data_IF_221223915914
#
_entry.id   IF_221223915914
#
_cell.length_a   1.000
_cell.length_b   1.000
_cell.length_c   1.000
_cell.angle_alpha   90.00
_cell.angle_beta   90.00
_cell.angle_gamma   90.00
#
_symmetry.space_group_name_H-M   'P 1'
#
loop_
_entity.id
_entity.type
_entity.pdbx_description
1 polymer ?
#
# COMPACT_ATOMS: atom_id res chain seq x y z
N UNK A 1 2.03 -18.01 36.95
CA UNK A 1 3.24 -19.20 36.07
C UNK A 1 2.85 -19.32 35.17
N UNK A 2 3.40 -17.99 33.97
CA UNK A 2 3.14 -17.97 32.81
C UNK A 2 3.86 -18.63 31.60
N UNK A 3 3.76 -19.63 30.78
CA UNK A 3 4.90 -20.37 30.25
C UNK A 3 5.35 -19.67 28.91
N UNK A 4 6.39 -19.64 28.67
CA UNK A 4 7.15 -19.67 27.43
C UNK A 4 7.27 -20.27 26.43
N UNK A 5 6.53 -19.95 24.81
CA UNK A 5 6.41 -21.48 23.80
C UNK A 5 7.26 -20.43 22.95
N UNK A 6 8.70 -21.26 22.78
CA UNK A 6 9.38 -20.78 21.90
C UNK A 6 9.89 -21.60 20.73
N UNK A 7 8.46 -21.62 20.06
CA UNK A 7 8.47 -22.29 18.39
C UNK A 7 9.70 -22.28 17.80
N UNK A 8 10.55 -23.15 17.32
CA UNK A 8 11.79 -23.02 16.57
C UNK A 8 11.67 -23.45 15.35
N UNK A 9 11.94 -22.81 14.35
CA UNK A 9 11.99 -23.12 12.60
C UNK A 9 13.27 -23.68 11.91
N UNK A 10 13.47 -24.19 11.31
CA UNK A 10 14.86 -24.76 10.62
C UNK A 10 15.26 -24.29 9.74
N UNK A 11 16.45 -24.26 9.29
CA UNK A 11 17.66 -23.57 8.84
C UNK A 11 17.90 -24.50 7.30
N UNK A 12 17.30 -24.36 6.48
CA UNK A 12 17.90 -24.71 4.77
C UNK A 12 18.14 -23.63 3.80
N UNK A 13 19.28 -23.82 2.82
CA UNK A 13 19.00 -23.14 1.52
C UNK A 13 19.54 -21.85 1.37
N UNK A 14 20.99 -21.59 0.57
CA UNK A 14 21.53 -20.86 0.42
C UNK A 14 20.64 -19.89 -0.89
N UNK A 15 20.76 -18.47 -0.92
CA UNK A 15 20.56 -17.83 -2.02
C UNK A 15 20.75 -16.49 -1.85
N UNK A 16 21.50 -15.95 -2.45
CA UNK A 16 22.24 -14.27 -2.75
C UNK A 16 21.10 -13.56 -2.71
N UNK A 17 21.32 -12.63 -0.99
CA UNK A 17 19.74 -11.91 -0.98
C UNK A 17 20.63 -10.97 -0.27
N UNK A 18 20.38 -9.49 -0.53
CA UNK A 18 20.88 -8.48 -0.47
C UNK A 18 21.04 -8.27 1.57
N UNK A 19 22.16 -8.50 2.11
CA UNK A 19 22.40 -8.55 3.63
C UNK A 19 21.27 -6.94 4.13
N UNK A 20 20.10 -7.07 4.19
CA UNK A 20 19.29 -6.16 4.78
C UNK A 20 19.85 -6.45 6.31
N UNK A 21 20.92 -5.87 6.60
CA UNK A 21 21.12 -5.92 8.02
C UNK A 21 20.44 -5.66 8.95
N UNK A 22 19.48 -6.90 9.84
CA UNK A 22 18.19 -6.88 10.55
C UNK A 22 18.67 -5.61 12.29
N UNK A 23 19.39 -4.74 11.85
CA UNK A 23 20.41 -3.95 12.50
C UNK A 23 19.27 -2.59 13.72
N UNK A 24 17.74 -3.49 13.69
CA UNK A 24 16.94 -2.63 14.22
C UNK A 24 16.19 -3.73 15.51
N UNK A 25 16.30 -2.96 17.02
CA UNK A 25 15.68 -4.21 17.30
C UNK A 25 14.30 -3.87 17.75
N UNK A 26 13.16 -4.78 16.50
CA UNK A 26 12.10 -5.19 16.91
C UNK A 26 11.42 -5.58 18.32
N UNK A 27 11.11 -4.56 18.80
CA UNK A 27 10.01 -4.70 20.01
C UNK A 27 8.66 -4.61 19.67
N UNK A 28 8.25 -5.98 19.55
CA UNK A 28 6.64 -5.83 19.43
C UNK A 28 6.24 -5.51 20.65
N UNK A 29 5.31 -4.57 21.06
CA UNK A 29 4.61 -4.53 22.07
C UNK A 29 2.94 -4.91 21.86
N UNK A 30 2.34 -5.72 21.83
CA UNK A 30 0.72 -6.58 21.69
C UNK A 30 -0.33 -5.32 20.99
N UNK A 31 -0.27 -3.91 21.83
CA UNK A 31 -1.17 -2.79 21.49
C UNK A 31 -0.11 -1.68 20.68
N UNK A 32 1.05 -2.28 20.09
CA UNK A 32 1.89 -1.27 19.12
C UNK A 32 1.87 -1.96 18.00
N UNK A 33 1.15 -1.48 17.04
CA UNK A 33 1.17 -2.02 15.56
C UNK A 33 2.32 -1.74 15.10
N UNK A 34 3.41 -1.32 15.19
CA UNK A 34 4.68 -0.60 14.54
C UNK A 34 5.93 -0.90 15.42
N UNK A 35 7.06 -0.90 14.53
CA UNK A 35 8.26 -1.11 15.66
C UNK A 35 8.80 0.16 15.65
N UNK A 36 9.19 0.52 16.50
CA UNK A 36 9.84 1.73 17.14
C UNK A 36 11.50 1.56 16.75
N UNK A 37 11.74 2.33 16.11
CA UNK A 37 13.41 2.41 15.40
C UNK A 37 14.08 3.84 16.30
N UNK A 38 15.04 3.50 16.93
CA UNK A 38 15.85 4.05 17.21
C UNK A 38 17.42 3.99 16.41
N UNK A 39 17.54 5.81 16.39
CA UNK A 39 19.36 6.05 15.64
C UNK A 39 19.66 6.78 17.06
N UNK A 40 21.42 6.53 17.03
CA UNK A 40 21.95 7.24 18.27
C UNK A 40 22.36 8.20 17.31
N UNK A 41 22.23 9.74 17.72
CA UNK A 41 23.25 11.01 17.35
C UNK A 41 24.84 10.77 16.71
N UNK A 42 25.18 10.79 15.47
CA UNK A 42 26.62 10.45 15.22
C UNK A 42 27.26 11.45 16.23
N UNK A 43 27.39 12.67 16.41
CA UNK A 43 28.06 13.76 17.13
C UNK A 43 28.01 13.35 18.67
N UNK A 44 27.44 12.16 19.06
CA UNK A 44 27.48 11.83 20.72
C UNK A 44 28.02 10.49 20.86
N UNK A 45 28.04 9.73 19.51
CA UNK A 45 28.36 8.15 19.84
C UNK A 45 29.26 7.63 20.47
N UNK A 46 30.70 8.67 20.80
CA UNK A 46 31.61 8.24 21.66
C UNK A 46 30.94 8.39 23.08
N UNK A 47 30.26 9.57 23.58
CA UNK A 47 29.78 9.73 24.81
C UNK A 47 28.96 8.32 25.41
N UNK A 48 28.12 7.68 24.32
CA UNK A 48 26.83 6.87 24.19
C UNK A 48 27.82 5.68 24.71
N UNK A 49 28.51 5.41 23.89
CA UNK A 49 29.35 3.89 23.65
C UNK A 49 30.46 3.73 25.04
N UNK A 50 30.76 5.01 25.15
CA UNK A 50 31.18 4.90 27.11
C UNK A 50 30.42 4.79 28.86
N UNK A 51 29.47 5.22 28.37
CA UNK A 51 27.99 5.76 28.92
C UNK A 51 27.55 4.09 29.20
N UNK A 52 27.21 3.62 28.29
CA UNK A 52 25.72 3.05 27.85
C UNK A 52 26.22 1.18 27.74
N UNK A 53 27.66 1.45 26.84
CA UNK A 53 28.37 -0.09 25.88
C UNK A 53 27.61 -0.16 24.84
N UNK A 54 28.22 -1.21 24.29
CA UNK A 54 28.33 -1.80 22.85
C UNK A 54 26.92 -2.35 22.59
N UNK A 55 25.90 -2.72 24.10
CA UNK A 55 24.88 -3.60 24.26
C UNK A 55 24.06 -2.33 24.44
N UNK A 56 23.67 -1.74 24.64
CA UNK A 56 22.95 -0.38 25.16
C UNK A 56 21.60 -0.39 23.90
N UNK A 57 21.80 -1.29 23.02
CA UNK A 57 20.51 -1.28 21.91
C UNK A 57 19.54 -2.44 22.90
N UNK A 58 20.56 -3.29 23.18
CA UNK A 58 19.51 -4.31 23.57
C UNK A 58 18.90 -4.38 25.23
N UNK A 59 19.97 -3.92 26.66
CA UNK A 59 19.69 -3.49 27.40
C UNK A 59 18.82 -2.40 27.78
N UNK A 60 19.40 -1.21 27.40
CA UNK A 60 18.67 0.18 27.84
C UNK A 60 17.20 0.43 27.44
N UNK A 61 17.05 0.10 26.06
CA UNK A 61 16.06 0.47 25.44
C UNK A 61 14.76 -0.22 25.83
N UNK A 62 15.19 -2.00 25.99
CA UNK A 62 13.69 -2.34 26.50
C UNK A 62 13.36 -2.25 27.95
N UNK A 63 14.24 -1.78 28.88
CA UNK A 63 14.04 -1.13 29.99
C UNK A 63 13.35 0.19 30.15
N UNK A 64 13.42 1.03 29.08
CA UNK A 64 13.52 2.15 28.76
C UNK A 64 11.69 2.31 28.71
N UNK A 65 11.72 1.54 27.94
CA UNK A 65 10.36 0.79 27.34
C UNK A 65 9.26 0.42 28.12
N UNK A 66 10.00 -0.34 28.90
CA UNK A 66 9.18 -0.85 29.63
C UNK A 66 8.76 0.05 31.11
N UNK A 67 9.79 0.73 31.61
CA UNK A 67 9.40 2.08 32.89
C UNK A 67 8.20 2.73 31.78
N UNK A 68 8.55 3.80 30.89
CA UNK A 68 7.36 4.28 29.96
C UNK A 68 5.76 3.54 30.33
N UNK A 69 5.97 2.29 29.57
CA UNK A 69 4.79 1.94 29.63
C UNK A 69 4.28 1.14 31.02
N UNK A 70 4.49 0.94 32.04
CA UNK A 70 4.39 0.66 33.03
C UNK A 70 3.59 2.18 33.81
N UNK A 71 4.57 3.59 33.41
CA UNK A 71 4.07 4.74 33.73
C UNK A 71 2.32 5.22 33.25
N UNK A 72 2.74 5.01 31.95
CA UNK A 72 1.59 5.33 31.35
C UNK A 72 -0.14 4.24 31.77
N UNK A 73 0.69 2.79 31.54
CA UNK A 73 -0.48 1.61 31.59
C UNK A 73 -1.20 2.18 33.11
N UNK A 74 -0.33 2.76 33.78
CA UNK A 74 -1.03 3.33 35.54
C UNK A 74 -1.92 4.12 35.55
N UNK A 75 -1.46 4.95 34.95
CA UNK A 75 -2.94 6.43 34.57
C UNK A 75 -4.02 6.01 33.85
N UNK A 76 -4.67 4.91 33.26
CA UNK A 76 -5.39 4.53 32.50
C UNK A 76 -5.85 3.24 32.89
N UNK A 77 -7.43 3.27 32.93
CA UNK A 77 -8.06 1.78 33.36
C UNK A 77 -7.97 1.25 32.51
N UNK A 78 -7.81 -0.09 33.09
CA UNK A 78 -7.88 -1.31 31.85
C UNK A 78 -8.95 -1.55 30.87
N UNK A 79 -10.37 -1.16 31.33
CA UNK A 79 -11.79 -1.17 30.52
C UNK A 79 -11.55 -0.18 28.93
N UNK A 80 -10.39 1.31 29.47
CA UNK A 80 -10.80 2.59 28.29
C UNK A 80 -9.30 1.69 27.37
N UNK A 81 -7.76 1.59 27.80
CA UNK A 81 -7.20 0.68 27.20
C UNK A 81 -7.44 -0.52 26.03
N UNK A 82 -8.73 -1.27 25.93
CA UNK A 82 -9.20 -2.67 25.96
C UNK A 82 -10.29 -2.13 24.21
N UNK A 83 -11.07 -1.26 24.95
CA UNK A 83 -12.43 -1.16 24.22
C UNK A 83 -12.63 -0.22 23.28
N UNK A 84 -11.71 0.96 23.36
CA UNK A 84 -11.55 2.41 22.34
C UNK A 84 -10.61 2.32 21.17
N UNK A 85 -10.31 2.12 20.14
CA UNK A 85 -9.42 2.28 19.18
C UNK A 85 -8.95 4.21 19.20
N UNK A 86 -9.77 4.73 19.59
CA UNK A 86 -9.69 6.62 19.97
C UNK A 86 -8.31 6.43 21.04
N UNK A 87 -8.90 5.47 22.55
CA UNK A 87 -7.96 6.01 23.57
C UNK A 87 -6.51 5.30 23.34
N UNK A 88 -6.58 3.71 22.62
CA UNK A 88 -5.35 3.20 21.98
C UNK A 88 -4.31 4.34 21.47
N UNK A 89 -4.94 5.32 20.50
CA UNK A 89 -4.32 5.74 19.42
C UNK A 89 -3.88 7.32 20.40
N UNK A 90 -4.35 7.95 21.26
CA UNK A 90 -4.04 9.06 22.00
C UNK A 90 -3.04 8.02 23.19
N UNK A 91 -2.91 7.46 23.98
CA UNK A 91 -1.98 6.36 24.30
C UNK A 91 -0.89 6.16 23.68
N UNK A 92 -0.82 5.63 22.43
CA UNK A 92 0.36 5.11 21.57
C UNK A 92 1.21 6.99 21.50
N UNK A 93 0.44 7.86 21.09
CA UNK A 93 0.88 8.97 21.18
C UNK A 93 1.81 9.51 22.04
N UNK A 94 0.70 9.36 23.29
CA UNK A 94 1.49 9.63 24.74
C UNK A 94 2.47 9.38 24.96
N UNK A 95 3.01 7.48 24.98
CA UNK A 95 3.80 7.13 25.21
C UNK A 95 5.14 7.22 24.18
N UNK A 96 4.85 7.62 22.94
CA UNK A 96 5.69 8.44 22.36
C UNK A 96 7.08 9.30 22.70
N UNK A 97 5.67 10.33 22.99
CA UNK A 97 6.08 11.30 23.74
C UNK A 97 7.47 11.51 25.11
N UNK A 98 6.27 10.45 25.90
CA UNK A 98 7.21 10.14 27.30
C UNK A 98 8.79 9.32 26.51
N UNK A 99 8.95 8.89 25.48
CA UNK A 99 9.80 7.95 24.89
C UNK A 99 11.11 8.86 24.69
N UNK A 100 10.66 10.03 23.78
CA UNK A 100 10.96 10.76 22.96
C UNK A 100 11.97 11.65 24.00
N UNK A 101 11.07 12.13 25.07
CA UNK A 101 11.66 12.72 26.56
C UNK A 101 13.20 12.60 27.40
N UNK A 102 12.50 11.12 27.28
CA UNK A 102 13.60 10.47 28.10
C UNK A 102 14.79 9.62 27.10
N UNK A 103 14.45 9.48 26.32
CA UNK A 103 15.47 8.74 24.97
C UNK A 103 16.32 10.20 24.60
N UNK A 104 16.28 11.41 24.69
CA UNK A 104 16.91 12.55 24.66
C UNK A 104 18.00 12.49 26.15
N UNK A 105 17.23 11.95 26.62
CA UNK A 105 18.60 12.26 28.00
C UNK A 105 19.44 11.44 27.85
N UNK A 106 19.46 10.08 27.22
CA UNK A 106 20.30 9.18 26.44
C UNK A 106 20.97 9.31 24.93
N UNK A 107 20.92 10.56 24.63
CA UNK A 107 21.37 11.01 23.24
C UNK A 107 20.81 9.99 21.97
N UNK A 108 19.52 9.30 22.54
CA UNK A 108 18.71 8.49 21.27
C UNK A 108 18.00 8.93 20.78
N UNK A 109 17.96 9.48 19.60
CA UNK A 109 16.91 9.42 18.62
C UNK A 109 16.10 8.74 18.29
N UNK A 110 14.48 8.72 18.58
CA UNK A 110 13.43 8.12 18.23
C UNK A 110 12.73 8.49 16.73
N UNK A 111 12.92 7.70 15.73
CA UNK A 111 12.75 8.12 14.54
C UNK A 111 11.58 6.85 13.90
N UNK A 112 10.22 8.02 13.90
CA UNK A 112 8.83 7.28 13.11
C UNK A 112 9.09 6.84 11.54
N UNK A 113 9.36 5.51 11.19
CA UNK A 113 9.54 4.85 10.35
C UNK A 113 8.15 4.99 9.28
N UNK A 114 6.92 5.40 10.15
CA UNK A 114 5.48 6.05 9.21
C UNK A 114 5.87 6.99 8.19
N UNK A 115 6.82 8.25 8.21
CA UNK A 115 6.81 8.81 6.65
C UNK A 115 7.74 8.56 5.94
N UNK A 116 8.77 7.25 6.50
CA UNK A 116 9.63 6.62 5.32
C UNK A 116 9.17 5.35 4.85
N UNK A 117 8.15 4.66 5.23
CA UNK A 117 7.38 3.39 5.01
C UNK A 117 6.32 3.85 3.76
N UNK A 118 5.97 4.72 4.51
CA UNK A 118 4.87 5.44 3.53
C UNK A 118 4.65 5.87 2.41
N UNK A 119 6.48 6.96 2.12
CA UNK A 119 6.97 6.87 1.03
C UNK A 119 6.94 5.89 0.13
N UNK A 120 7.84 4.73 0.62
CA UNK A 120 8.09 3.66 -0.34
C UNK A 120 7.11 2.65 -0.55
N UNK A 121 5.82 2.89 0.24
CA UNK A 121 4.39 2.37 -0.47
C UNK A 121 3.93 3.15 -1.48
N UNK A 122 3.77 4.33 -1.30
CA UNK A 122 3.50 5.27 -2.32
C UNK A 122 3.93 5.38 -3.89
N UNK A 123 5.70 5.32 -3.78
CA UNK A 123 6.41 4.75 -4.49
C UNK A 123 6.29 3.32 -5.74
N UNK A 124 5.60 2.26 -4.38
CA UNK A 124 5.33 1.24 -4.64
C UNK A 124 4.37 1.38 -5.29
N UNK A 125 3.26 2.11 -5.60
CA UNK A 125 1.79 1.72 -6.04
C UNK A 125 1.76 2.57 -6.82
N UNK A 126 2.46 3.58 -6.86
CA UNK A 126 2.79 4.38 -8.27
C UNK A 126 3.54 3.70 -9.24
N UNK A 127 4.30 3.41 -9.28
CA UNK A 127 5.25 2.19 -10.19
C UNK A 127 4.40 1.01 -10.40
N UNK A 128 3.65 0.22 -9.82
CA UNK A 128 2.44 -0.65 -10.02
C UNK A 128 1.13 0.34 -11.08
N UNK A 129 0.87 1.19 -10.69
CA UNK A 129 -0.11 1.47 -11.08
C UNK A 129 0.12 2.92 -12.52
N UNK A 130 1.16 2.97 -12.62
CA UNK A 130 2.24 3.34 -13.78
C UNK A 130 2.12 2.03 -14.88
N UNK A 131 2.81 1.05 -14.45
CA UNK A 131 2.70 -0.20 -15.32
C UNK A 131 1.15 -0.49 -15.94
N UNK A 132 0.08 -0.81 -15.17
CA UNK A 132 -1.02 -0.80 -15.44
C UNK A 132 -1.78 0.09 -16.22
N UNK A 133 -1.40 1.23 -16.59
CA UNK A 133 -1.91 2.56 -17.66
C UNK A 133 -0.87 2.08 -18.83
N UNK A 134 0.03 1.74 -19.20
CA UNK A 134 1.01 1.56 -19.96
C UNK A 134 0.32 -0.17 -20.66
N UNK A 135 0.22 -0.89 -20.36
CA UNK A 135 -0.65 -2.21 -20.99
C UNK A 135 -2.07 -2.44 -20.65
N UNK A 136 -2.69 -1.44 -20.45
CA UNK A 136 -4.34 -0.95 -21.08
C UNK A 136 -4.48 -0.06 -21.70
N UNK A 137 -2.66 0.95 -22.11
CA UNK A 137 -2.61 1.26 -23.40
C UNK A 137 -2.09 0.67 -24.87
N UNK A 138 -1.92 -0.37 -24.03
CA UNK A 138 -1.58 -1.42 -24.88
C UNK A 138 -2.04 -2.07 -26.06
N UNK A 139 -3.11 -2.72 -24.88
CA UNK A 139 -4.56 -3.42 -24.86
C UNK A 139 -5.58 -2.81 -25.87
N UNK A 140 -5.46 -1.54 -25.66
CA UNK A 140 -6.27 -0.52 -26.33
C UNK A 140 -6.14 -0.50 -27.82
N UNK A 141 -4.75 -0.11 -27.69
CA UNK A 141 -3.90 -0.28 -29.32
C UNK A 141 -4.46 -1.48 -30.39
N UNK A 142 -4.37 -2.51 -29.31
CA UNK A 142 -4.24 -3.99 -30.35
C UNK A 142 -5.76 -3.83 -30.92
N UNK A 143 -6.75 -3.56 -29.63
CA UNK A 143 -8.27 -3.95 -29.86
C UNK A 143 -8.47 -2.75 -31.06
N UNK A 144 -7.90 -1.08 -31.01
CA UNK A 144 -8.21 -0.50 -32.29
C UNK A 144 -8.05 -1.19 -33.01
N UNK A 145 -6.85 -1.49 -33.49
CA UNK A 145 -5.75 -2.28 -34.80
C UNK A 145 -7.22 -2.88 -35.51
N UNK A 146 -7.09 -4.24 -34.75
CA UNK A 146 -8.17 -5.25 -35.01
C UNK A 146 -9.75 -4.89 -35.27
N UNK A 147 -10.41 -3.94 -34.35
CA UNK A 147 -11.49 -3.60 -34.98
C UNK A 147 -11.24 -2.71 -36.36
N UNK A 148 -10.20 -1.89 -36.46
CA UNK A 148 -10.16 -1.37 -37.98
C UNK A 148 -9.70 -2.41 -39.07
N UNK A 149 -9.13 -3.70 -38.91
CA UNK A 149 -9.01 -4.34 -39.36
C UNK A 149 -10.00 -5.09 -39.90
N UNK A 150 -10.47 -5.43 -38.92
CA UNK A 150 -12.28 -6.27 -38.90
C UNK A 150 -13.27 -5.46 -40.01
N UNK A 151 -13.51 -3.95 -39.85
CA UNK A 151 -14.03 -3.28 -40.33
C UNK A 151 -13.76 -3.13 -41.92
N UNK A 152 -12.44 -3.19 -42.05
CA UNK A 152 -11.98 -3.17 -43.38
C UNK A 152 -12.15 -4.40 -44.33
N UNK A 153 -11.85 -5.57 -43.68
CA UNK A 153 -12.26 -6.94 -44.34
C UNK A 153 -13.79 -6.93 -44.57
N UNK A 154 -14.88 -6.50 -43.70
CA UNK A 154 -16.07 -6.87 -43.60
C UNK A 154 -16.21 -5.77 -44.58
N UNK A 155 -16.03 -4.58 -45.05
CA UNK A 155 -16.27 -3.54 -45.68
C UNK A 155 -15.74 -4.15 -47.51
N UNK A 156 -14.99 -4.96 -47.85
CA UNK A 156 -14.28 -5.56 -48.88
C UNK A 156 -15.58 -6.59 -49.19
N UNK A 157 -15.76 -7.69 -48.43
CA UNK A 157 -16.59 -8.65 -48.70
C UNK A 157 -18.17 -7.81 -48.62
N UNK A 158 -18.37 -7.09 -48.20
CA UNK A 158 -19.84 -6.62 -48.45
C UNK A 158 -19.59 -5.86 -50.10
N UNK A 159 -18.55 -5.31 -50.30
CA UNK A 159 -18.45 -4.71 -51.87
C UNK A 159 -18.64 -5.49 -52.59
N UNK A 160 -17.41 -6.41 -52.22
CA UNK A 160 -17.77 -7.74 -53.19
C UNK A 160 -19.07 -8.63 -53.27
N UNK A 161 -20.01 -8.86 -52.42
CA UNK A 161 -20.87 -8.92 -52.19
C UNK A 161 -22.46 -8.17 -53.21
N UNK A 162 -22.17 -6.69 -53.12
CA UNK A 162 -22.62 -5.33 -53.46
C UNK A 162 -22.44 -5.86 -55.19
N UNK A 163 -20.78 -6.38 -55.41
CA UNK A 163 -20.96 -5.78 -57.14
C UNK A 163 -21.60 -7.01 -57.72
N UNK A 164 -21.50 -8.02 -56.87
CA UNK A 164 -22.57 -9.43 -57.39
C UNK A 164 -24.20 -9.12 -57.69
N UNK A 165 -24.67 -8.49 -56.49
CA UNK A 165 -26.00 -7.78 -56.98
C UNK A 165 -26.19 -6.50 -56.59
N UNK A 166 -26.25 -5.86 -56.82
CA UNK A 166 -26.30 -4.35 -56.97
C UNK A 166 -27.99 -3.56 -56.24
N UNK A 167 -28.61 -4.59 -56.52
CA UNK A 167 -30.11 -4.52 -55.33
C UNK A 167 -30.14 -4.80 -54.04
N UNK A 168 -28.70 -5.33 -53.89
CA UNK A 168 -28.98 -5.54 -51.69
C UNK A 168 -28.83 -3.98 -51.50
N UNK A 169 -27.97 -2.99 -52.32
CA UNK A 169 -28.18 -1.94 -51.88
C UNK A 169 -29.45 -1.38 -51.12
N UNK A 170 -30.17 -1.10 -52.20
CA UNK A 170 -31.62 -0.04 -52.11
C UNK A 170 -32.16 -0.76 -50.51
N UNK A 171 -31.98 -1.82 -50.03
CA UNK A 171 -32.43 -2.84 -48.90
C UNK A 171 -32.14 -2.16 -48.22
N UNK A 172 -30.88 -2.26 -47.82
CA UNK A 172 -29.65 -1.74 -46.85
C UNK A 172 -29.66 0.09 -46.60
N UNK A 173 -29.96 0.55 -47.62
CA UNK A 173 -30.43 2.08 -47.56
C UNK A 173 -31.86 2.20 -46.69
N UNK A 174 -32.78 1.18 -46.93
CA UNK A 174 -34.19 1.42 -46.14
C UNK A 174 -34.21 0.79 -45.02
N UNK A 175 -33.41 -0.06 -44.54
CA UNK A 175 -32.92 -0.85 -42.98
C UNK A 175 -32.70 0.44 -42.26
N UNK A 176 -31.26 0.85 -42.54
CA UNK A 176 -30.65 1.94 -41.84
C UNK A 176 -31.36 2.79 -41.87
N UNK A 177 -32.30 3.83 -42.58
CA UNK A 177 -33.51 4.32 -42.55
C UNK A 177 -34.44 4.31 -41.54
N UNK A 178 -34.98 3.09 -41.48
CA UNK A 178 -35.58 2.29 -40.59
C UNK A 178 -35.19 2.23 -39.07
N UNK A 179 -34.06 1.81 -39.17
CA UNK A 179 -32.99 1.77 -38.09
C UNK A 179 -32.78 2.87 -37.45
N UNK A 180 -32.22 4.28 -37.95
CA UNK A 180 -32.35 5.80 -37.20
C UNK A 180 -33.81 5.85 -37.04
N UNK A 181 -35.05 5.93 -37.89
CA UNK A 181 -36.15 6.41 -37.22
C UNK A 181 -36.74 5.64 -36.14
N UNK A 182 -36.29 4.66 -36.13
CA UNK A 182 -36.81 3.94 -34.50
C UNK A 182 -35.92 4.33 -33.06
N UNK A 183 -34.18 4.55 -33.71
CA UNK A 183 -33.63 5.24 -32.58
C UNK A 183 -34.14 6.35 -31.94
N UNK A 184 -34.64 7.81 -33.00
CA UNK A 184 -34.95 8.57 -32.94
C UNK A 184 -36.71 8.60 -32.10
N UNK A 185 -37.08 7.70 -32.57
CA UNK A 185 -38.46 7.83 -31.56
C UNK A 185 -38.60 7.22 -30.25
N UNK A 186 -37.20 6.06 -30.04
CA UNK A 186 -37.09 5.55 -28.38
C UNK A 186 -36.31 6.82 -27.89
N UNK A 187 -35.81 7.80 -28.42
CA UNK A 187 -34.90 9.03 -27.73
C UNK A 187 -36.09 10.07 -27.65
N UNK A 188 -37.51 10.01 -28.14
CA UNK A 188 -38.10 11.34 -28.18
C UNK A 188 -39.43 10.47 -26.97
N UNK A 189 -39.39 9.19 -26.94
CA UNK A 189 -40.40 8.81 -26.05
C UNK A 189 -39.42 9.00 -24.43
N UNK A 190 -38.15 8.56 -24.51
CA UNK A 190 -37.40 8.86 -22.73
C UNK A 190 -37.06 10.11 -22.67
N UNK A 191 -37.63 11.17 -23.48
CA UNK A 191 -37.66 12.93 -23.47
C UNK A 191 -39.18 13.29 -22.47
N UNK A 192 -39.95 12.58 -22.78
CA UNK A 192 -41.56 12.92 -22.75
C UNK A 192 -41.48 12.63 -21.25
N UNK A 193 -41.16 11.88 -20.33
CA UNK A 193 -41.05 11.26 -19.35
C UNK A 193 -40.30 12.14 -18.26
#
# INVERSE_FOLDING_TARGET
>A
MWTVVISKFPQHSVAHRVRVYPEGTHLIIPWFERPVLTRSVPDKLPTIFWTLGKDYNERVLPSLIHETLKAVVAQYNARQLLTERCHTRAVSREIQEHLTKRAAGFHIELDDLTSAIEAKQVAAQEAESARYIVEKAEQEKKSAIIKAQGEANSAQLLGEAIAKNPASLTLIKIEKRMQILSLSLTCMLNLRY
#
